data_IF_626926665527
#
_entry.id   IF_626926665527
#
_cell.length_a   1.000
_cell.length_b   1.000
_cell.length_c   1.000
_cell.angle_alpha   90.00
_cell.angle_beta   90.00
_cell.angle_gamma   90.00
#
_symmetry.space_group_name_H-M   'P 1'
#
loop_
_entity.id
_entity.type
_entity.pdbx_description
1 polymer ?
#
# COMPACT_ATOMS: atom_id res chain seq x y z
N UNK A 1 35.71 15.61 -7.60
CA UNK A 1 34.92 14.93 -6.44
C UNK A 1 33.95 14.37 -6.90
N UNK A 2 32.94 13.17 -6.41
CA UNK A 2 31.78 12.78 -6.64
C UNK A 2 31.40 13.35 -5.81
N UNK A 3 29.75 14.56 -6.88
CA UNK A 3 28.92 15.44 -6.23
C UNK A 3 28.16 14.10 -5.08
N UNK A 4 27.56 14.98 -3.95
CA UNK A 4 26.88 13.97 -2.90
C UNK A 4 25.69 14.39 -3.75
N UNK A 5 24.93 13.10 -4.18
CA UNK A 5 23.67 12.89 -4.53
C UNK A 5 22.90 13.61 -2.97
N UNK A 6 21.66 14.78 -3.28
CA UNK A 6 20.85 15.73 -2.78
C UNK A 6 19.57 14.60 -1.83
N UNK A 7 20.03 15.68 -0.79
CA UNK A 7 19.23 14.76 0.27
C UNK A 7 17.75 14.90 0.44
N UNK A 8 16.90 13.69 0.47
CA UNK A 8 15.17 13.28 0.49
C UNK A 8 14.47 14.35 1.09
N UNK A 9 14.10 15.64 0.09
CA UNK A 9 13.85 16.72 0.95
C UNK A 9 12.18 16.11 1.12
N UNK A 10 11.36 16.36 1.98
CA UNK A 10 10.06 15.78 1.76
C UNK A 10 8.97 16.56 0.79
N UNK A 11 9.51 17.40 0.00
CA UNK A 11 8.54 17.83 -1.30
C UNK A 11 9.09 16.97 -2.63
N UNK A 12 10.00 16.53 -2.29
CA UNK A 12 9.80 15.00 -3.03
C UNK A 12 8.99 14.13 -3.08
N UNK A 13 8.69 13.92 -2.02
CA UNK A 13 7.59 12.91 -1.85
C UNK A 13 6.32 12.69 -1.93
N UNK A 14 6.20 14.01 -1.74
CA UNK A 14 4.59 14.62 -2.35
C UNK A 14 4.28 14.57 -3.96
N UNK A 15 5.74 15.10 -4.43
CA UNK A 15 5.76 15.20 -5.65
C UNK A 15 5.26 14.08 -6.60
N UNK A 16 6.43 12.81 -5.81
CA UNK A 16 6.10 11.53 -6.71
C UNK A 16 4.73 11.03 -6.25
N UNK A 17 3.83 11.20 -5.34
CA UNK A 17 2.58 10.71 -4.66
C UNK A 17 1.54 11.79 -6.23
N UNK A 18 1.69 12.97 -6.25
CA UNK A 18 1.28 13.68 -7.24
C UNK A 18 1.00 13.85 -8.78
N UNK A 19 2.73 12.35 -8.65
CA UNK A 19 2.72 12.10 -10.19
C UNK A 19 2.04 11.09 -10.77
N UNK A 20 0.89 11.55 -11.57
CA UNK A 20 -0.06 10.86 -12.23
C UNK A 20 0.37 10.23 -13.71
N UNK A 21 1.99 10.40 -13.86
CA UNK A 21 2.46 9.74 -14.87
C UNK A 21 2.63 8.41 -14.13
N UNK A 22 2.12 7.83 -14.40
CA UNK A 22 2.56 6.25 -13.65
C UNK A 22 3.43 5.15 -14.19
N UNK A 23 4.88 6.09 -14.51
CA UNK A 23 6.00 5.57 -14.72
C UNK A 23 6.02 4.07 -14.09
N UNK A 24 6.59 3.36 -15.17
CA UNK A 24 6.31 2.14 -15.08
C UNK A 24 7.33 1.37 -13.53
N UNK A 25 7.87 2.15 -12.70
CA UNK A 25 8.69 1.55 -11.32
C UNK A 25 8.46 2.42 -10.21
N UNK A 26 7.66 3.45 -10.07
CA UNK A 26 7.78 3.70 -8.78
C UNK A 26 6.23 3.16 -8.00
N UNK A 27 5.41 2.01 -8.41
CA UNK A 27 4.24 1.29 -7.37
C UNK A 27 4.96 0.77 -6.38
N UNK A 28 6.34 -0.06 -6.43
CA UNK A 28 6.77 -0.59 -5.47
C UNK A 28 7.18 0.17 -4.09
N UNK A 29 7.69 1.14 -4.16
CA UNK A 29 7.82 2.75 -3.38
C UNK A 29 7.00 3.06 -3.21
N UNK A 30 5.77 3.39 -3.83
CA UNK A 30 4.07 3.59 -2.70
C UNK A 30 3.60 2.91 -2.41
N UNK A 31 3.64 1.60 -2.13
CA UNK A 31 3.10 0.56 -1.66
C UNK A 31 3.32 0.61 -0.19
N UNK A 32 4.30 1.14 0.49
CA UNK A 32 4.59 1.24 1.85
C UNK A 32 3.25 2.52 2.51
N UNK A 33 3.51 3.65 1.65
CA UNK A 33 2.44 4.49 1.75
C UNK A 33 1.17 3.99 1.57
N UNK A 34 0.70 3.57 0.58
CA UNK A 34 -0.90 2.92 0.63
C UNK A 34 -1.16 2.10 1.73
N UNK A 35 -0.19 1.51 2.22
CA UNK A 35 -0.37 0.52 3.51
C UNK A 35 -0.92 1.35 4.41
N UNK A 36 0.13 2.09 4.87
CA UNK A 36 -0.22 3.21 6.25
C UNK A 36 -1.57 4.34 5.60
N UNK A 37 -1.97 4.46 4.43
CA UNK A 37 -3.37 4.94 4.24
C UNK A 37 -4.30 3.98 4.42
N UNK A 38 -3.93 2.51 3.91
CA UNK A 38 -5.24 1.60 3.62
C UNK A 38 -5.56 1.28 5.95
N UNK A 39 -4.35 1.19 6.97
CA UNK A 39 -4.34 1.11 7.47
C UNK A 39 -5.44 2.04 8.43
N UNK A 40 -5.06 3.20 8.13
CA UNK A 40 -5.61 4.49 8.46
C UNK A 40 -7.69 4.36 8.14
N UNK A 41 -7.69 4.47 6.95
CA UNK A 41 -9.27 3.87 6.22
C UNK A 41 -9.54 2.83 6.89
N UNK A 42 -9.20 1.66 7.48
CA UNK A 42 -9.68 1.08 7.78
C UNK A 42 -10.10 1.08 9.42
N UNK A 43 -9.05 1.88 9.95
CA UNK A 43 -9.41 2.45 11.38
C UNK A 43 -10.53 3.51 11.52
N UNK A 44 -10.77 4.03 10.70
CA UNK A 44 -11.52 5.41 10.55
C UNK A 44 -12.69 4.50 10.10
N UNK A 45 -12.94 3.59 9.13
CA UNK A 45 -14.34 2.65 8.31
C UNK A 45 -14.80 1.71 10.41
N UNK A 46 -13.75 1.14 10.76
CA UNK A 46 -13.90 0.37 12.11
C UNK A 46 -14.58 1.15 13.20
N UNK A 47 -14.16 2.15 13.43
CA UNK A 47 -15.05 3.57 13.85
C UNK A 47 -16.21 3.92 13.90
N UNK A 48 -16.55 4.03 12.36
CA UNK A 48 -18.01 4.31 11.89
C UNK A 48 -18.78 3.11 12.51
N UNK A 49 -18.04 1.89 12.22
CA UNK A 49 -18.84 0.49 12.31
C UNK A 49 -19.46 0.72 13.89
N UNK A 50 -18.18 1.01 15.12
CA UNK A 50 -18.68 1.44 16.24
C UNK A 50 -19.47 2.31 16.62
N UNK A 51 -19.47 3.19 16.20
CA UNK A 51 -20.69 4.13 16.38
C UNK A 51 -21.68 3.86 15.98
N UNK A 52 -21.93 3.07 15.02
CA UNK A 52 -23.36 2.79 14.32
C UNK A 52 -23.96 1.65 15.13
N UNK A 53 -23.29 0.79 15.95
CA UNK A 53 -23.77 0.12 16.62
C UNK A 53 -23.76 0.44 18.15
N UNK A 54 -22.97 1.27 18.34
CA UNK A 54 -23.63 2.60 19.65
C UNK A 54 -24.91 3.33 20.12
N UNK A 55 -25.01 3.50 18.61
CA UNK A 55 -26.55 4.15 18.35
C UNK A 55 -27.82 3.50 19.01
N UNK A 56 -27.70 1.97 18.80
CA UNK A 56 -28.52 1.16 19.64
C UNK A 56 -28.96 0.23 20.96
N UNK A 57 -27.87 1.78 21.84
CA UNK A 57 -28.07 1.42 22.97
C UNK A 57 -26.96 0.86 23.47
N UNK A 58 -26.66 0.64 24.71
CA UNK A 58 -25.73 -0.32 26.14
C UNK A 58 -25.69 -1.78 25.23
N UNK A 59 -26.44 -2.67 24.76
CA UNK A 59 -26.02 -3.72 24.26
C UNK A 59 -25.26 -3.53 22.56
N UNK A 60 -25.43 -2.71 21.98
CA UNK A 60 -24.92 -2.32 20.61
C UNK A 60 -23.84 -1.75 20.88
N UNK A 61 -23.36 -1.25 22.25
CA UNK A 61 -21.93 -0.88 22.52
C UNK A 61 -21.04 -1.62 22.75
N UNK A 62 -21.70 -2.58 23.97
CA UNK A 62 -20.46 -3.89 23.95
C UNK A 62 -20.53 -4.72 22.84
N UNK A 63 -21.83 -5.41 21.89
CA UNK A 63 -21.26 -5.70 20.63
C UNK A 63 -20.08 -5.09 19.68
N UNK A 64 -19.99 -3.75 19.48
CA UNK A 64 -19.75 -2.22 18.91
C UNK A 64 -18.16 -2.88 19.30
N UNK A 65 -17.84 -3.01 20.46
CA UNK A 65 -16.27 -3.14 21.04
C UNK A 65 -15.84 -4.31 20.78
N UNK A 66 -16.56 -5.33 20.37
CA UNK A 66 -16.22 -6.59 19.93
C UNK A 66 -15.71 -6.82 18.15
N UNK A 67 -17.07 -6.20 17.38
CA UNK A 67 -17.38 -6.48 16.21
C UNK A 67 -16.58 -5.45 15.53
N UNK A 68 -16.42 -4.02 15.74
CA UNK A 68 -15.00 -3.03 15.56
C UNK A 68 -13.79 -3.68 15.31
N UNK A 69 -12.87 -4.01 16.65
CA UNK A 69 -11.52 -4.24 16.13
C UNK A 69 -11.47 -5.77 15.09
N UNK A 70 -12.47 -6.46 15.76
CA UNK A 70 -12.88 -7.67 14.44
C UNK A 70 -12.51 -7.36 13.12
N UNK A 71 -13.62 -6.58 12.82
CA UNK A 71 -13.45 -5.82 11.67
C UNK A 71 -12.47 -5.17 10.86
N UNK A 72 -11.84 -4.25 12.29
CA UNK A 72 -10.78 -3.76 11.87
C UNK A 72 -9.21 -4.95 11.34
N UNK A 73 -9.23 -5.83 12.43
CA UNK A 73 -7.96 -6.54 11.84
C UNK A 73 -7.98 -7.69 11.23
N UNK A 74 -9.62 -7.55 10.48
CA UNK A 74 -9.68 -8.46 9.27
C UNK A 74 -9.32 -7.82 8.08
N UNK A 75 -10.01 -6.57 8.26
CA UNK A 75 -9.60 -5.49 7.14
C UNK A 75 -8.33 -5.26 6.85
N UNK A 76 -7.67 -5.26 7.79
CA UNK A 76 -5.97 -5.13 7.45
C UNK A 76 -5.22 -6.04 6.96
N UNK A 77 -5.25 -7.16 7.44
CA UNK A 77 -5.13 -8.33 7.06
C UNK A 77 -5.01 -8.50 5.64
N UNK A 78 -6.50 -8.46 5.17
CA UNK A 78 -7.06 -8.17 3.63
C UNK A 78 -5.98 -7.20 3.00
N UNK A 79 -5.95 -5.74 3.53
CA UNK A 79 -5.64 -4.94 2.87
C UNK A 79 -4.29 -5.60 2.53
N UNK A 80 -3.12 -6.22 3.48
CA UNK A 80 -1.78 -7.05 3.62
C UNK A 80 -1.85 -7.82 2.38
N UNK A 81 -2.49 -9.06 2.37
CA UNK A 81 -2.63 -10.04 1.35
C UNK A 81 -2.38 -8.87 0.18
N UNK A 82 -4.13 -8.42 -0.38
CA UNK A 82 -3.91 -7.17 -1.35
C UNK A 82 -2.48 -6.82 -2.06
N UNK A 83 -2.12 -5.89 -0.89
CA UNK A 83 -0.78 -5.32 -1.79
C UNK A 83 0.64 -6.53 -1.64
N UNK A 84 0.35 -7.23 -0.72
CA UNK A 84 1.69 -7.92 -1.14
C UNK A 84 1.47 -9.11 -2.35
N UNK A 85 0.01 -9.04 -2.99
CA UNK A 85 -0.49 -9.88 -4.16
C UNK A 85 0.14 -8.77 -5.36
N UNK A 86 -0.34 -7.25 -5.18
CA UNK A 86 0.14 -6.42 -6.03
C UNK A 86 1.43 -6.23 -6.45
N UNK A 87 2.62 -6.28 -4.75
CA UNK A 87 3.84 -6.57 -5.30
C UNK A 87 4.67 -7.72 -5.86
N UNK A 88 3.51 -8.98 -5.99
CA UNK A 88 4.10 -10.00 -6.67
C UNK A 88 4.05 -9.90 -7.88
N UNK A 89 3.18 -9.26 -8.41
CA UNK A 89 2.42 -9.06 -9.75
C UNK A 89 4.10 -8.10 -10.32
N UNK A 90 3.95 -7.02 -9.63
CA UNK A 90 4.71 -6.15 -10.27
C UNK A 90 6.81 -6.51 -9.92
N UNK A 91 6.95 -7.37 -9.06
CA UNK A 91 8.00 -8.39 -9.09
C UNK A 91 8.17 -9.00 -10.61
N UNK A 92 7.30 -10.45 -10.84
CA UNK A 92 6.86 -10.59 -11.89
C UNK A 92 7.26 -10.17 -12.77
N UNK A 93 6.87 -8.77 -13.36
CA UNK A 93 6.14 -8.18 -14.23
C UNK A 93 8.43 -7.43 -14.67
N UNK A 94 9.11 -7.49 -13.39
CA UNK A 94 10.53 -6.67 -13.40
C UNK A 94 11.43 -8.20 -13.68
N UNK A 95 11.11 -9.02 -13.36
CA UNK A 95 12.31 -10.25 -13.73
C UNK A 95 11.58 -10.34 -15.19
N UNK A 96 10.64 -10.19 -15.83
CA UNK A 96 10.52 -10.50 -17.27
C UNK A 96 11.20 -9.65 -18.15
N UNK A 97 11.38 -8.01 -17.26
CA UNK A 97 11.94 -7.20 -18.12
C UNK A 97 13.60 -7.67 -18.62
N UNK A 98 14.07 -8.34 -17.24
CA UNK A 98 15.09 -8.59 -17.41
C UNK A 98 15.51 -9.82 -18.16
N UNK A 99 15.31 -10.86 -17.94
CA UNK A 99 14.91 -11.88 -18.69
C UNK A 99 15.59 -11.85 -20.46
N UNK A 100 14.30 -10.29 -20.71
CA UNK A 100 14.47 -9.99 -21.99
C UNK A 100 15.29 -8.96 -22.31
N UNK A 101 16.48 -8.71 -21.56
CA UNK A 101 17.48 -7.64 -21.67
C UNK A 101 18.51 -9.14 -21.75
N UNK A 102 18.45 -9.67 -21.23
CA UNK A 102 19.51 -11.21 -20.96
C UNK A 102 19.43 -11.76 -22.71
N UNK A 103 18.52 -12.15 -22.75
CA UNK A 103 18.35 -12.61 -24.12
C UNK A 103 18.61 -12.14 -25.44
N UNK A 104 18.95 -10.49 -25.13
CA UNK A 104 19.20 -9.73 -26.29
C UNK A 104 20.10 -9.41 -26.40
N UNK A 105 20.91 -9.37 -25.42
CA UNK A 105 22.41 -9.33 -24.84
C UNK A 105 23.65 -10.67 -25.18
N UNK A 106 23.31 -11.53 -25.72
CA UNK A 106 23.47 -13.02 -25.49
C UNK A 106 23.66 -13.08 -27.34
N UNK A 107 22.57 -12.83 -27.83
CA UNK A 107 22.59 -12.68 -29.12
C UNK A 107 23.28 -11.22 -30.11
N UNK A 108 23.62 -10.64 -29.30
CA UNK A 108 24.35 -9.35 -30.06
C UNK A 108 25.57 -9.23 -29.86
N UNK A 109 26.76 -10.30 -29.78
CA UNK A 109 28.05 -10.72 -29.61
C UNK A 109 28.00 -11.67 -29.96
#
# INVERSE_FOLDING_TARGET
>A
MPAAAPPITGAGFFQALFDLSFSEFITTRIIKVLYVLAIIGVGLFSLAIFLNFARAGVGGLIIGLIVAPLAFLLYVIFARVWLELVIVIFRIADYTRQIAQQGRDRHGG
#
